data_IF_317948992903
#
_entry.id   IF_317948992903
#
_cell.length_a   1.000
_cell.length_b   1.000
_cell.length_c   1.000
_cell.angle_alpha   90.00
_cell.angle_beta   90.00
_cell.angle_gamma   90.00
#
_symmetry.space_group_name_H-M   'P 1'
#
loop_
_entity.id
_entity.type
_entity.pdbx_description
1 polymer ?
#
# COMPACT_ATOMS: atom_id res chain seq x y z
N UNK A 1 13.82 -13.51 13.84
CA UNK A 1 13.39 -12.19 13.27
C UNK A 1 12.02 -13.13 12.13
N UNK A 2 12.17 -14.28 11.78
CA UNK A 2 11.03 -14.81 11.09
C UNK A 2 10.24 -15.10 11.84
N UNK A 3 10.62 -16.10 13.12
CA UNK A 3 9.28 -16.25 13.94
C UNK A 3 8.53 -15.00 14.14
N UNK A 4 9.27 -13.71 14.72
CA UNK A 4 8.17 -12.87 15.15
C UNK A 4 7.35 -12.80 14.00
N UNK A 5 7.84 -12.55 12.87
CA UNK A 5 6.98 -12.46 11.33
C UNK A 5 5.98 -12.93 11.97
N UNK A 6 5.86 -14.41 11.69
CA UNK A 6 4.80 -15.12 11.85
C UNK A 6 3.76 -15.36 12.97
N UNK A 7 4.41 -14.71 14.15
CA UNK A 7 3.84 -14.46 15.22
C UNK A 7 2.92 -13.22 14.89
N UNK A 8 3.24 -12.34 14.28
CA UNK A 8 2.51 -11.00 14.38
C UNK A 8 1.71 -11.34 12.66
N UNK A 9 2.06 -12.18 12.10
CA UNK A 9 0.80 -12.79 11.39
C UNK A 9 -0.13 -13.58 12.02
N UNK A 10 -0.12 -14.34 12.21
CA UNK A 10 -1.08 -14.94 13.38
C UNK A 10 -1.84 -14.17 14.09
N UNK A 11 -1.12 -13.32 14.75
CA UNK A 11 -2.02 -12.51 15.66
C UNK A 11 -2.83 -11.60 14.85
N UNK A 12 -2.49 -11.36 13.60
CA UNK A 12 -3.50 -10.35 13.08
C UNK A 12 -4.53 -11.00 12.33
N UNK A 13 -4.50 -12.52 12.14
CA UNK A 13 -5.68 -12.95 11.16
C UNK A 13 -6.84 -13.75 12.78
N UNK A 14 -5.96 -14.17 13.35
CA UNK A 14 -6.76 -14.56 14.70
C UNK A 14 -7.47 -12.90 14.94
N UNK A 15 -7.37 -11.90 14.76
CA UNK A 15 -7.65 -10.60 15.67
C UNK A 15 -8.70 -9.67 14.12
N UNK A 16 -8.30 -10.67 13.09
CA UNK A 16 -9.79 -10.35 12.08
C UNK A 16 -8.99 -8.86 11.38
N UNK A 17 -7.39 -8.42 11.48
CA UNK A 17 -6.76 -7.28 10.98
C UNK A 17 -6.30 -8.27 9.82
N UNK A 18 -6.90 -7.00 8.50
CA UNK A 18 -6.73 -7.21 7.33
C UNK A 18 -5.36 -7.10 7.45
N UNK A 19 -4.38 -8.01 6.28
CA UNK A 19 -3.04 -7.61 6.11
C UNK A 19 -2.77 -8.68 4.61
N UNK A 20 -1.85 -8.26 3.80
CA UNK A 20 -1.57 -8.29 2.48
C UNK A 20 -1.71 -9.80 2.55
N UNK A 21 -1.75 -10.24 1.18
CA UNK A 21 -2.20 -11.73 1.16
C UNK A 21 -0.30 -12.13 0.59
N UNK A 22 -0.56 -13.64 0.53
CA UNK A 22 1.03 -14.29 0.42
C UNK A 22 1.47 -13.66 -1.21
N UNK A 23 0.81 -14.15 -2.11
CA UNK A 23 1.53 -13.65 -3.74
C UNK A 23 1.40 -12.56 -3.88
N UNK A 24 0.67 -11.73 -3.67
CA UNK A 24 0.66 -10.19 -3.17
C UNK A 24 2.31 -9.65 -2.85
N UNK A 25 2.33 -10.13 -1.44
CA UNK A 25 3.45 -9.97 -0.57
C UNK A 25 4.90 -10.67 -1.20
N UNK A 26 4.98 -11.53 -2.21
CA UNK A 26 5.83 -12.28 -2.78
C UNK A 26 5.97 -11.52 -3.96
N UNK A 27 5.11 -10.74 -4.96
CA UNK A 27 5.62 -9.79 -5.96
C UNK A 27 6.12 -8.72 -5.63
N UNK A 28 5.85 -8.13 -4.07
CA UNK A 28 6.26 -6.96 -3.47
C UNK A 28 8.11 -7.17 -3.21
N UNK A 29 8.21 -7.94 -2.81
CA UNK A 29 9.32 -8.68 -2.33
C UNK A 29 10.35 -8.96 -3.78
N UNK A 30 9.84 -9.56 -4.62
CA UNK A 30 10.59 -9.25 -6.12
C UNK A 30 10.56 -8.44 -6.82
N UNK A 31 10.27 -7.38 -7.04
CA UNK A 31 9.90 -5.66 -7.04
C UNK A 31 11.25 -5.28 -6.31
N UNK A 32 11.05 -5.27 -5.10
CA UNK A 32 12.20 -4.44 -4.09
C UNK A 32 13.48 -5.39 -4.25
N UNK A 33 13.97 -6.31 -4.45
CA UNK A 33 15.15 -7.50 -4.58
C UNK A 33 15.70 -6.74 -5.82
N UNK A 34 14.99 -6.63 -6.78
CA UNK A 34 15.44 -6.44 -8.26
C UNK A 34 15.61 -4.90 -8.52
N UNK A 35 14.90 -3.95 -7.38
CA UNK A 35 15.28 -2.65 -7.55
C UNK A 35 16.07 -2.20 -6.08
N UNK A 36 17.08 -1.41 -6.02
CA UNK A 36 17.73 -0.88 -5.01
C UNK A 36 17.19 0.97 -4.41
N UNK A 37 15.75 0.16 -4.36
CA UNK A 37 14.95 1.55 -3.43
C UNK A 37 15.39 1.81 -2.69
N UNK A 38 15.53 3.48 -1.72
CA UNK A 38 15.82 3.48 -1.04
C UNK A 38 14.87 4.59 0.24
N UNK A 39 13.65 5.08 -0.54
CA UNK A 39 12.77 5.47 0.07
C UNK A 39 10.91 4.69 -0.11
N UNK A 40 10.38 4.23 1.01
CA UNK A 40 9.22 3.39 0.57
C UNK A 40 8.19 4.16 1.26
N UNK A 41 6.74 4.66 0.92
CA UNK A 41 5.34 5.05 1.05
C UNK A 41 4.90 3.64 0.97
N UNK A 42 3.95 4.03 2.60
CA UNK A 42 2.82 2.91 2.66
C UNK A 42 1.57 3.62 3.17
N UNK A 43 0.42 3.60 2.22
CA UNK A 43 -0.89 3.78 2.43
C UNK A 43 -1.59 2.91 3.32
N UNK A 44 -1.76 2.92 5.08
CA UNK A 44 -1.98 1.71 4.81
C UNK A 44 -1.41 0.51 6.19
N UNK A 45 -0.88 0.87 7.23
CA UNK A 45 0.24 0.21 7.68
C UNK A 45 -0.05 -1.01 8.42
N UNK A 46 -1.80 -0.95 9.25
CA UNK A 46 -2.09 -1.59 9.70
C UNK A 46 -1.53 -2.30 10.94
N UNK A 47 -1.30 -3.69 11.28
CA UNK A 47 -0.45 -3.71 12.27
C UNK A 47 1.24 -4.05 12.07
N UNK A 48 1.63 -3.47 10.75
CA UNK A 48 2.68 -3.09 10.22
C UNK A 48 3.22 -4.11 9.87
N UNK A 49 2.27 -5.24 9.60
CA UNK A 49 3.32 -6.62 8.52
C UNK A 49 3.61 -6.51 7.49
N UNK A 50 2.91 -5.91 6.35
CA UNK A 50 3.54 -5.50 5.13
C UNK A 50 4.77 -4.70 4.79
N UNK A 51 4.77 -3.61 5.60
CA UNK A 51 6.41 -2.73 6.20
C UNK A 51 7.60 -3.52 7.11
N UNK A 52 6.72 -4.06 7.70
CA UNK A 52 8.08 -5.35 8.17
C UNK A 52 8.77 -6.33 7.07
N UNK A 53 7.84 -6.96 6.08
CA UNK A 53 8.82 -7.62 4.97
C UNK A 53 9.06 -6.91 3.90
N UNK A 54 9.26 -5.54 3.95
CA UNK A 54 9.19 -4.77 2.66
C UNK A 54 10.21 -4.54 3.45
N UNK A 55 11.04 -4.17 4.50
CA UNK A 55 12.14 -3.70 5.53
C UNK A 55 12.90 -4.70 5.62
N UNK A 56 12.50 -6.00 5.68
CA UNK A 56 13.53 -7.15 5.93
C UNK A 56 13.84 -7.90 4.16
N UNK A 57 13.48 -7.20 3.53
CA UNK A 57 13.56 -7.48 2.07
C UNK A 57 14.56 -6.40 1.40
N UNK A 58 14.91 -5.39 1.88
CA UNK A 58 15.17 -4.13 1.28
C UNK A 58 16.29 -3.22 2.46
N UNK A 59 16.94 -2.54 2.10
CA UNK A 59 17.42 -1.33 3.10
C UNK A 59 16.86 -0.15 2.75
N UNK A 60 15.52 -0.02 2.39
CA UNK A 60 15.13 1.59 2.20
C UNK A 60 14.80 1.89 3.95
N UNK A 61 14.33 2.64 3.65
CA UNK A 61 13.28 3.53 4.62
C UNK A 61 11.94 3.52 4.27
N UNK A 62 10.98 3.42 5.06
CA UNK A 62 9.76 3.32 4.92
C UNK A 62 8.89 4.44 5.86
N UNK A 63 8.29 4.96 5.19
CA UNK A 63 7.28 6.19 5.47
C UNK A 63 5.76 5.58 5.29
N UNK A 64 5.47 5.27 6.09
CA UNK A 64 3.73 4.51 6.66
C UNK A 64 2.35 5.48 7.24
N UNK A 65 2.12 5.74 6.61
CA UNK A 65 0.35 6.38 6.48
C UNK A 65 -0.96 5.45 7.46
N UNK A 66 -1.18 5.36 9.31
CA UNK A 66 -2.32 4.80 9.70
C UNK A 66 -3.05 6.22 10.53
N UNK A 67 -4.34 5.50 10.54
CA UNK A 67 -5.47 6.49 11.05
C UNK A 67 -6.30 6.01 11.95
N UNK A 68 -5.92 4.74 12.51
CA UNK A 68 -6.28 4.17 13.94
C UNK A 68 -4.76 4.25 14.69
N UNK A 69 -5.11 4.71 15.83
CA UNK A 69 -4.32 5.20 16.77
C UNK A 69 -3.98 3.49 17.78
N UNK A 70 -4.67 2.56 17.77
CA UNK A 70 -4.47 1.53 18.15
C UNK A 70 -3.81 0.55 17.41
N UNK A 71 -3.55 0.87 15.95
CA UNK A 71 -3.06 0.21 15.50
C UNK A 71 -1.81 0.71 15.16
N UNK A 72 -1.56 1.91 15.09
CA UNK A 72 -0.20 2.48 15.19
C UNK A 72 0.70 2.24 15.94
N UNK A 73 -0.44 1.81 17.27
CA UNK A 73 1.06 1.63 18.39
C UNK A 73 1.00 0.16 18.63
N UNK A 74 0.48 -0.90 18.43
CA UNK A 74 0.79 -1.94 17.45
C UNK A 74 1.66 -2.44 16.52
N UNK A 75 1.53 -1.58 15.34
CA UNK A 75 2.71 -1.49 14.38
C UNK A 75 3.94 -1.03 15.30
N UNK A 76 4.25 0.17 15.99
CA UNK A 76 5.14 0.83 16.97
C UNK A 76 6.17 -0.67 17.35
N UNK A 77 5.10 -1.33 18.45
CA UNK A 77 5.57 -2.29 18.80
C UNK A 77 6.02 -3.86 17.79
N UNK A 78 5.77 -4.24 17.05
CA UNK A 78 6.03 -5.02 15.57
C UNK A 78 7.38 -4.55 15.03
N UNK A 79 7.07 -3.31 14.77
CA UNK A 79 8.45 -2.26 14.12
C UNK A 79 9.99 -2.79 15.22
N UNK A 80 9.67 -2.51 15.95
CA UNK A 80 10.51 -2.13 17.55
C UNK A 80 11.03 -4.08 18.18
N UNK A 81 10.06 -4.93 18.00
CA UNK A 81 9.91 -6.16 18.06
C UNK A 81 11.29 -6.98 16.65
N UNK A 82 10.98 -6.47 15.33
CA UNK A 82 11.67 -7.04 14.69
C UNK A 82 13.06 -6.07 14.20
N UNK A 83 13.42 -4.86 15.22
CA UNK A 83 14.34 -4.02 15.04
C UNK A 83 14.60 -2.98 13.94
N UNK A 84 13.65 -2.79 13.25
CA UNK A 84 13.17 -2.07 11.79
C UNK A 84 12.86 -0.94 12.42
N UNK A 85 12.28 0.06 14.03
CA UNK A 85 11.78 1.25 14.01
C UNK A 85 12.81 1.98 13.55
N UNK A 86 14.23 1.94 13.75
CA UNK A 86 15.35 3.25 13.11
C UNK A 86 15.23 3.20 11.36
N UNK A 87 14.29 2.43 10.95
CA UNK A 87 14.20 2.96 9.24
C UNK A 87 12.61 2.96 9.25
N UNK A 88 11.77 3.74 10.16
CA UNK A 88 10.50 3.71 10.49
C UNK A 88 10.01 5.38 10.53
N UNK A 89 8.89 6.33 9.31
CA UNK A 89 8.75 7.21 9.59
C UNK A 89 7.25 6.88 9.73
N UNK A 90 6.41 6.11 11.15
CA UNK A 90 4.94 6.06 10.95
C UNK A 90 4.37 7.34 11.08
N UNK A 91 3.39 7.52 10.61
CA UNK A 91 2.62 8.66 10.93
C UNK A 91 1.00 8.67 11.01
N UNK A 92 0.73 8.59 12.00
CA UNK A 92 -0.94 8.39 12.74
C UNK A 92 -1.77 9.73 12.24
N UNK A 93 -2.39 9.71 11.30
CA UNK A 93 -3.01 10.50 10.62
C UNK A 93 -4.24 10.15 9.33
N UNK A 94 -5.00 10.91 8.81
CA UNK A 94 -5.58 10.40 7.64
C UNK A 94 -4.84 10.50 6.46
N UNK A 95 -5.04 9.47 5.71
CA UNK A 95 -3.88 9.31 4.42
C UNK A 95 -4.36 10.55 3.30
N UNK A 96 -5.68 10.78 2.99
CA UNK A 96 -5.57 12.26 1.94
C UNK A 96 -4.70 13.64 2.84
N UNK A 97 -4.88 13.68 3.93
CA UNK A 97 -4.40 14.90 4.46
C UNK A 97 -2.28 15.07 4.76
N UNK A 98 -2.16 13.76 5.10
CA UNK A 98 -0.71 13.69 5.30
C UNK A 98 -0.15 13.72 3.90
N UNK A 99 -0.77 12.78 3.13
CA UNK A 99 -0.64 12.55 1.22
C UNK A 99 -0.21 14.08 1.25
N UNK A 100 -0.74 15.44 1.16
CA UNK A 100 -0.84 16.44 0.95
C UNK A 100 0.07 17.02 1.83
N UNK A 101 0.30 16.82 3.01
CA UNK A 101 1.46 17.19 3.46
C UNK A 101 2.74 17.06 2.83
N UNK A 102 2.93 15.41 2.78
CA UNK A 102 3.99 14.67 1.94
C UNK A 102 4.79 15.81 1.07
N UNK A 103 3.68 16.00 -0.01
CA UNK A 103 3.50 16.47 -1.55
C UNK A 103 3.89 17.96 -1.32
N UNK A 104 3.59 19.04 0.12
CA UNK A 104 3.62 19.94 -0.03
C UNK A 104 5.32 20.11 0.68
N UNK A 105 5.94 19.66 1.21
CA UNK A 105 7.00 19.00 1.81
C UNK A 105 8.19 18.66 0.52
N UNK A 106 7.71 18.47 -0.92
CA UNK A 106 8.53 17.81 -1.89
C UNK A 106 9.08 16.43 -1.77
N UNK A 107 8.21 15.73 -1.14
CA UNK A 107 9.11 14.23 -0.34
C UNK A 107 9.09 13.33 -1.96
N UNK A 108 9.72 12.39 -1.94
CA UNK A 108 9.84 11.39 -3.07
C UNK A 108 10.41 10.38 -2.77
N UNK A 109 9.60 9.17 -3.45
CA UNK A 109 9.70 8.03 -3.10
C UNK A 109 9.70 6.83 -4.36
N UNK A 110 10.25 5.74 -4.15
CA UNK A 110 11.05 5.33 -5.11
C UNK A 110 9.54 3.96 -5.61
N UNK A 111 9.29 3.60 -4.49
CA UNK A 111 7.96 2.88 -4.51
C UNK A 111 7.34 3.27 -3.15
N UNK A 112 5.56 2.97 -3.68
CA UNK A 112 4.80 3.28 -3.05
C UNK A 112 3.59 1.76 -3.34
N UNK A 113 3.62 1.60 -1.99
CA UNK A 113 2.25 0.41 -1.83
C UNK A 113 1.04 1.33 -1.46
N UNK A 114 -0.17 0.89 -1.88
CA UNK A 114 -1.39 1.16 -1.44
C UNK A 114 -1.82 0.53 -1.53
N UNK A 115 -2.48 0.28 0.16
CA UNK A 115 -3.62 -0.50 0.54
C UNK A 115 -4.16 -0.25 1.27
N UNK A 116 -5.07 0.48 1.27
CA UNK A 116 -5.80 1.93 2.34
C UNK A 116 -7.39 1.91 1.87
N UNK A 117 -7.66 2.83 1.94
CA UNK A 117 -9.21 2.84 1.65
C UNK A 117 -9.71 2.66 0.65
N UNK A 118 -10.41 1.72 -0.30
CA UNK A 118 -10.56 1.77 -2.09
C UNK A 118 -11.27 2.68 -2.15
N UNK A 119 -12.49 3.18 -1.67
CA UNK A 119 -13.13 4.47 -2.22
C UNK A 119 -12.53 5.36 -2.41
N UNK A 120 -11.10 6.09 -1.90
CA UNK A 120 -10.52 7.29 -1.78
C UNK A 120 -9.03 6.86 -3.14
N UNK A 121 -8.49 5.64 -3.37
CA UNK A 121 -7.53 5.75 -4.62
C UNK A 121 -7.79 7.10 -5.84
N UNK A 122 -8.68 6.87 -6.22
CA UNK A 122 -8.77 7.91 -7.07
C UNK A 122 -8.07 9.26 -7.06
N UNK A 123 -8.78 9.73 -5.86
CA UNK A 123 -7.98 10.63 -4.91
C UNK A 123 -6.89 11.13 -4.86
N UNK A 124 -6.28 9.79 -4.31
CA UNK A 124 -5.32 9.92 -3.50
C UNK A 124 -3.66 10.15 -5.20
N UNK A 125 -4.23 9.73 -6.18
CA UNK A 125 -3.74 9.25 -7.42
C UNK A 125 -3.00 10.27 -7.74
N UNK A 126 -3.41 11.52 -7.84
CA UNK A 126 -2.91 13.02 -8.20
C UNK A 126 -1.35 12.97 -7.28
N UNK A 127 -1.75 13.08 -5.98
CA UNK A 127 -0.87 13.11 -5.09
C UNK A 127 0.42 11.72 -5.44
N UNK A 128 -0.24 10.88 -5.34
CA UNK A 128 0.82 9.43 -5.42
C UNK A 128 1.95 9.77 -6.57
N UNK A 129 1.12 10.39 -7.96
CA UNK A 129 1.99 10.33 -9.11
C UNK A 129 3.19 11.38 -8.63
N UNK A 130 3.03 12.58 -8.00
CA UNK A 130 4.22 13.97 -8.03
C UNK A 130 4.75 13.51 -6.72
N UNK A 131 4.47 12.31 -5.55
CA UNK A 131 5.50 11.92 -4.76
C UNK A 131 6.37 10.65 -5.41
N UNK A 132 6.08 10.08 -6.59
CA UNK A 132 6.83 9.00 -7.01
C UNK A 132 8.09 9.82 -7.54
N UNK A 133 9.36 9.50 -7.54
CA UNK A 133 10.38 8.99 -8.21
C UNK A 133 10.80 9.24 -9.55
N UNK A 134 11.25 9.20 -10.69
CA UNK A 134 11.23 9.21 -12.10
C UNK A 134 12.10 7.37 -11.95
N UNK A 135 11.23 6.67 -12.81
CA UNK A 135 10.88 4.91 -12.87
C UNK A 135 10.27 4.47 -11.07
N UNK A 136 9.95 5.06 -10.31
CA UNK A 136 9.61 5.02 -8.95
C UNK A 136 8.17 3.88 -9.60
N UNK A 137 7.58 3.04 -9.12
CA UNK A 137 6.19 2.40 -8.77
C UNK A 137 5.48 2.31 -7.85
N UNK A 138 4.56 2.70 -8.34
CA UNK A 138 2.87 2.66 -7.77
C UNK A 138 2.35 1.15 -7.45
N UNK A 139 2.40 0.47 -6.59
CA UNK A 139 1.48 -0.70 -6.30
C UNK A 139 0.17 -0.55 -5.54
N UNK A 140 -0.60 -0.44 -6.83
CA UNK A 140 -2.23 -0.75 -5.27
C UNK A 140 -2.58 -1.89 -5.48
N UNK A 141 -3.04 -2.17 -4.38
CA UNK A 141 -3.52 -3.91 -4.25
C UNK A 141 -4.76 -3.80 -3.97
N UNK A 142 -5.60 -4.92 -3.53
CA UNK A 142 -6.86 -5.19 -3.59
C UNK A 142 -7.98 -4.55 -4.24
N UNK A 143 -7.33 -4.25 -5.94
CA UNK A 143 -8.47 -3.98 -6.72
C UNK A 143 -9.29 -4.63 -7.22
N UNK A 144 -9.48 -5.78 -7.06
CA UNK A 144 -10.96 -6.07 -7.64
C UNK A 144 -11.80 -6.31 -6.51
N UNK A 145 -11.67 -5.82 -5.03
CA UNK A 145 -12.31 -5.64 -4.10
C UNK A 145 -13.44 -6.33 -4.23
N UNK A 146 -13.12 -8.01 -3.74
CA UNK A 146 -13.45 -9.46 -3.50
C UNK A 146 -14.84 -9.34 -4.59
N UNK A 147 -13.77 -8.89 -5.63
CA UNK A 147 -14.87 -9.64 -6.84
C UNK A 147 -16.17 -8.41 -7.13
N UNK A 148 -16.33 -7.68 -6.46
CA UNK A 148 -17.53 -6.94 -6.72
C UNK A 148 -16.98 -5.76 -7.90
N UNK A 149 -15.50 -6.04 -8.75
CA UNK A 149 -15.13 -5.49 -10.11
C UNK A 149 -15.98 -5.99 -11.25
N UNK A 150 -15.60 -7.17 -10.94
CA UNK A 150 -15.91 -8.34 -11.78
C UNK A 150 -17.63 -8.98 -12.21
N UNK A 151 -18.47 -8.85 -10.25
CA UNK A 151 -19.65 -9.43 -10.58
C UNK A 151 -20.84 -7.85 -10.37
N UNK A 152 -21.45 -7.50 -11.27
CA UNK A 152 -21.82 -5.94 -10.88
C UNK A 152 -23.28 -6.59 -10.65
N UNK A 153 -23.90 -8.08 -10.05
CA UNK A 153 -24.87 -8.46 -9.43
C UNK A 153 -24.18 -7.90 -7.62
N UNK A 154 -23.45 -8.11 -7.09
CA UNK A 154 -23.35 -7.56 -6.22
C UNK A 154 -22.87 -6.42 -5.87
N UNK A 155 -23.18 -5.50 -6.61
CA UNK A 155 -23.03 -3.63 -6.37
C UNK A 155 -24.29 -3.48 -5.82
N UNK A 156 -24.49 -3.12 -4.61
CA UNK A 156 -25.45 -2.65 -3.72
C UNK A 156 -25.42 -1.21 -3.38
N UNK A 157 -26.19 -0.45 -2.68
CA UNK A 157 -26.22 1.24 -2.73
C UNK A 157 -24.93 1.50 -1.98
N UNK A 158 -25.13 0.48 -0.75
CA UNK A 158 -23.44 1.23 -0.02
C UNK A 158 -22.50 1.05 -0.18
N UNK A 159 -21.78 -0.16 -1.44
CA UNK A 159 -20.83 -0.28 -1.74
C UNK A 159 -20.50 0.35 -3.78
N UNK A 160 -21.40 0.81 -3.97
CA UNK A 160 -21.46 1.39 -5.52
C UNK A 160 -20.87 2.81 -5.49
N UNK A 161 -20.46 4.08 -4.91
CA UNK A 161 -19.90 4.98 -4.73
C UNK A 161 -18.13 4.12 -4.56
N UNK A 162 -17.68 3.44 -4.10
CA UNK A 162 -16.31 2.64 -3.47
C UNK A 162 -16.22 1.93 -5.36
N UNK A 163 -16.88 1.10 -5.46
CA UNK A 163 -16.82 0.51 -6.84
C UNK A 163 -16.60 1.51 -8.08
N UNK A 164 -17.45 2.63 -8.06
CA UNK A 164 -17.68 3.57 -8.86
C UNK A 164 -15.96 4.22 -9.18
N UNK A 165 -15.76 4.47 -8.05
CA UNK A 165 -14.06 5.13 -7.74
C UNK A 165 -13.15 4.31 -8.04
N UNK A 166 -13.14 2.93 -7.75
CA UNK A 166 -11.88 2.15 -8.47
C UNK A 166 -12.13 1.87 -9.79
N UNK A 167 -13.25 2.06 -10.52
CA UNK A 167 -13.28 1.98 -11.29
C UNK A 167 -12.81 2.90 -12.39
N UNK A 168 -12.71 4.11 -11.59
CA UNK A 168 -12.08 5.50 -12.35
C UNK A 168 -10.78 5.79 -11.70
N UNK A 169 -10.31 5.26 -10.74
CA UNK A 169 -8.56 4.97 -10.64
C UNK A 169 -8.50 4.07 -11.87
N UNK A 170 -8.88 3.18 -11.74
CA UNK A 170 -7.99 1.93 -12.80
C UNK A 170 -8.00 2.57 -14.34
N UNK A 171 -9.13 3.07 -14.54
CA UNK A 171 -9.15 3.86 -15.97
C UNK A 171 -8.21 5.08 -16.36
N UNK A 172 -8.21 5.72 -15.44
CA UNK A 172 -7.22 6.56 -15.08
C UNK A 172 -5.52 6.56 -15.32
N UNK A 173 -5.69 5.21 -14.66
CA UNK A 173 -3.92 4.74 -14.68
C UNK A 173 -3.76 4.49 -15.86
N UNK A 174 -4.87 3.50 -16.51
CA UNK A 174 -4.59 2.57 -17.57
C UNK A 174 -4.45 3.74 -18.66
N UNK A 175 -5.08 5.28 -18.66
CA UNK A 175 -5.08 6.08 -19.92
C UNK A 175 -3.84 7.14 -20.08
N UNK A 176 -3.32 6.67 -18.24
CA UNK A 176 -2.10 8.23 -18.03
C UNK A 176 -0.92 7.40 -18.88
N UNK A 177 -0.48 8.05 -20.15
CA UNK A 177 0.45 8.39 -20.82
C UNK A 177 2.41 8.78 -19.95
N UNK A 178 2.29 9.18 -18.51
CA UNK A 178 3.16 9.19 -17.46
C UNK A 178 3.69 7.68 -17.08
N UNK A 179 2.70 6.79 -16.95
CA UNK A 179 2.60 5.74 -16.00
C UNK A 179 2.90 4.46 -17.23
N UNK A 180 3.49 3.25 -17.43
CA UNK A 180 3.41 1.98 -17.59
C UNK A 180 2.89 1.24 -16.58
N UNK A 181 1.21 0.77 -16.66
CA UNK A 181 0.58 0.20 -15.89
C UNK A 181 0.67 -1.09 -16.25
N UNK A 182 0.39 -2.23 -15.46
CA UNK A 182 0.26 -3.65 -15.35
C UNK A 182 -0.88 -4.34 -14.72
N UNK A 183 -1.88 -4.75 -15.02
CA UNK A 183 -2.77 -5.08 -14.17
C UNK A 183 -2.68 -6.89 -13.75
N UNK A 184 -2.85 -7.33 -12.34
CA UNK A 184 -3.00 -8.47 -11.96
C UNK A 184 -3.95 -9.03 -11.85
N UNK A 185 -4.54 -10.17 -12.06
CA UNK A 185 -5.79 -10.73 -11.26
C UNK A 185 -5.33 -12.13 -10.51
N UNK A 186 -4.30 -11.64 -9.43
CA UNK A 186 -3.97 -12.44 -8.22
C UNK A 186 -4.32 -11.79 -7.07
N UNK A 187 -5.04 -13.39 -6.33
CA UNK A 187 -5.28 -12.62 -4.67
C UNK A 187 -6.58 -11.70 -5.20
N UNK A 188 -6.42 -10.72 -4.52
CA UNK A 188 -7.88 -9.61 -4.62
C UNK A 188 -7.34 -9.03 -5.92
N UNK A 189 -6.66 -8.70 -6.78
CA UNK A 189 -5.87 -8.13 -7.93
C UNK A 189 -5.23 -6.97 -7.38
N UNK A 190 -4.14 -6.86 -8.21
CA UNK A 190 -3.23 -5.42 -8.01
C UNK A 190 -2.91 -4.85 -9.50
N UNK A 191 -2.94 -3.30 -9.50
CA UNK A 191 -1.81 -2.79 -10.10
C UNK A 191 -0.16 -2.82 -9.95
N UNK A 192 0.40 -2.39 -11.32
CA UNK A 192 1.76 -2.13 -10.90
C UNK A 192 2.19 -1.07 -12.04
N UNK A 193 2.29 0.01 -11.36
CA UNK A 193 2.58 1.41 -12.38
C UNK A 193 4.02 1.79 -11.91
N UNK A 194 4.73 1.74 -13.16
CA UNK A 194 5.91 2.68 -13.30
C UNK A 194 6.07 4.09 -13.68
N UNK A 195 6.58 4.92 -13.27
CA UNK A 195 6.98 5.97 -13.60
C UNK A 195 7.62 6.50 -14.77
N UNK A 196 7.51 6.84 -15.90
CA UNK A 196 8.07 7.20 -16.91
C UNK A 196 9.53 8.12 -16.69
#
# INVERSE_FOLDING_TARGET
MLDIIEEIKKKALENHVPIVRDNTILKIIEILKDNNYKNILEIGTAVGYSGIIMLANSSAFLTTIEKNESRCNEAKENFKACNLDSRVNLIEGDALEELEKLFQNKEKFDFIFLDGPKGQYIKYLPLLKGLLNSNGILFADNILMSGLLEDESKVNHKNRTMVRNMKSFLQTLQNDNDFTTEFYKIDDGYTISKLK
#
